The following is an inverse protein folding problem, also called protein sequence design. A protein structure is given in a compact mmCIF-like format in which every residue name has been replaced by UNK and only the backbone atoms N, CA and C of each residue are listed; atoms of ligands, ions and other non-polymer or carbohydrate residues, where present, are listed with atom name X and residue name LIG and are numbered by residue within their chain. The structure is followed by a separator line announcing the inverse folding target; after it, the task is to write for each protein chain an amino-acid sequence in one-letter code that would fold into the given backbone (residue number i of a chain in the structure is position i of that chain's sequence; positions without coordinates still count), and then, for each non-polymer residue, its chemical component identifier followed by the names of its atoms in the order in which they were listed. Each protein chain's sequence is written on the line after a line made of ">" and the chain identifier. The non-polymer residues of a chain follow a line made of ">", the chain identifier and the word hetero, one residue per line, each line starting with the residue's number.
data_IF_761084123043
#
_entry.id   IF_761084123043
#
_cell.length_a   1.000
_cell.length_b   1.000
_cell.length_c   1.000
_cell.angle_alpha   90.00
_cell.angle_beta   90.00
_cell.angle_gamma   90.00
#
_symmetry.space_group_name_H-M   'P 1'
#
loop_
_entity.id
_entity.type
_entity.pdbx_description
1 polymer ?
#
# COMPACT_ATOMS: atom_id res chain seq x y z
N UNK A 1 42.83 0.32 8.13
CA UNK A 1 42.01 1.08 7.02
C UNK A 1 40.66 0.99 7.72
N UNK A 2 40.22 2.42 8.10
CA UNK A 2 38.59 2.48 8.85
C UNK A 2 37.55 1.57 7.10
N UNK A 3 37.38 0.37 7.66
CA UNK A 3 36.40 0.16 6.81
C UNK A 3 34.99 0.73 7.13
N UNK A 4 34.79 1.82 6.25
CA UNK A 4 33.25 2.74 6.22
C UNK A 4 32.03 1.29 5.46
N UNK A 5 31.71 0.69 6.81
CA UNK A 5 30.49 -0.02 6.86
C UNK A 5 29.37 0.67 6.45
N UNK A 6 28.37 0.71 5.46
CA UNK A 6 27.24 1.56 4.77
C UNK A 6 25.96 0.29 5.48
N UNK A 7 24.72 0.44 6.24
CA UNK A 7 23.05 0.10 6.12
C UNK A 7 22.58 1.05 5.41
N UNK A 8 21.20 -0.11 5.24
CA UNK A 8 20.34 0.10 4.14
C UNK A 8 19.72 1.45 4.72
N UNK A 9 19.58 2.71 3.97
CA UNK A 9 18.54 3.65 4.62
C UNK A 9 17.32 3.92 3.93
N UNK A 10 16.82 2.65 4.22
CA UNK A 10 15.44 2.57 3.76
C UNK A 10 14.84 2.06 4.65
N UNK A 11 13.73 3.13 4.51
CA UNK A 11 12.73 3.03 5.86
C UNK A 11 11.65 1.69 6.32
N UNK A 12 11.95 1.46 6.77
CA UNK A 12 11.28 0.09 7.25
C UNK A 12 10.63 0.19 8.98
N UNK A 13 10.48 -1.38 8.54
CA UNK A 13 9.38 -1.19 10.55
C UNK A 13 10.73 -1.68 11.20
N UNK A 14 12.15 -2.17 10.63
CA UNK A 14 13.02 -3.05 11.70
C UNK A 14 13.79 -1.46 12.06
N UNK A 15 13.18 -1.70 13.39
CA UNK A 15 14.57 -0.16 14.02
C UNK A 15 15.73 -0.97 14.18
N UNK A 16 15.93 -2.22 14.75
CA UNK A 16 17.30 -3.13 15.07
C UNK A 16 17.64 -3.89 14.37
N UNK A 17 18.89 -4.08 13.98
CA UNK A 17 19.30 -5.17 13.06
C UNK A 17 19.09 -6.35 13.72
N UNK A 18 18.41 -7.17 12.83
CA UNK A 18 17.97 -8.56 13.02
C UNK A 18 18.02 -9.55 12.07
N UNK A 19 17.83 -10.74 12.15
CA UNK A 19 17.54 -11.80 11.00
C UNK A 19 16.52 -11.18 9.39
N UNK A 20 16.11 -10.28 9.95
CA UNK A 20 14.85 -9.33 8.84
C UNK A 20 15.66 -8.37 8.18
N UNK A 21 16.32 -7.87 8.86
CA UNK A 21 17.24 -6.55 8.23
C UNK A 21 17.79 -6.94 6.55
N UNK A 22 18.64 -5.96 6.13
CA UNK A 22 18.66 -6.30 4.53
C UNK A 22 20.34 -6.05 5.26
N UNK A 23 21.56 -6.92 4.21
CA UNK A 23 22.78 -6.94 4.14
C UNK A 23 23.53 -5.75 4.31
N UNK A 24 24.19 -5.16 5.12
CA UNK A 24 25.09 -4.37 5.56
C UNK A 24 26.41 -4.71 4.30
N UNK A 25 26.91 -3.38 3.41
CA UNK A 25 27.66 -2.83 2.79
C UNK A 25 28.75 -2.27 3.23
N UNK A 26 30.25 -3.33 2.86
CA UNK A 26 31.35 -2.42 3.24
C UNK A 26 31.74 -1.97 2.02
N UNK A 27 32.17 -0.48 2.36
CA UNK A 27 32.69 -0.29 1.05
C UNK A 27 34.27 -0.18 1.65
N UNK A 28 34.90 -0.11 -0.13
CA UNK A 28 36.37 -0.30 0.12
C UNK A 28 36.92 0.70 -0.95
N UNK A 29 37.21 2.00 -1.25
CA UNK A 29 37.63 2.93 -1.77
C UNK A 29 38.35 2.28 -3.23
N UNK A 30 38.40 1.32 -3.31
CA UNK A 30 39.51 1.39 -4.44
C UNK A 30 39.00 -0.69 -4.81
N UNK A 31 38.56 -1.01 -3.81
CA UNK A 31 38.30 -2.55 -4.48
C UNK A 31 36.96 -2.92 -4.48
N UNK A 32 35.94 -2.56 -3.69
CA UNK A 32 34.55 -3.08 -3.91
C UNK A 32 34.08 -1.47 -4.11
N UNK A 33 33.02 -1.40 -5.58
CA UNK A 33 32.24 -0.37 -5.27
C UNK A 33 30.73 -0.84 -5.60
N UNK A 34 30.38 -2.01 -6.02
CA UNK A 34 29.47 -2.85 -6.12
C UNK A 34 29.26 -3.95 -5.21
N UNK A 35 27.81 -4.28 -4.85
CA UNK A 35 27.66 -5.33 -4.11
C UNK A 35 27.32 -6.93 -4.64
N UNK A 36 27.97 -7.99 -3.82
CA UNK A 36 28.10 -9.17 -4.30
C UNK A 36 26.37 -9.53 -5.26
N UNK A 37 26.40 -10.38 -5.83
CA UNK A 37 25.37 -10.77 -6.62
C UNK A 37 24.22 -11.15 -5.71
N UNK A 38 24.60 -12.27 -4.66
CA UNK A 38 24.02 -12.62 -3.30
C UNK A 38 23.44 -11.81 -2.74
N UNK A 39 23.97 -10.66 -2.05
CA UNK A 39 23.85 -9.17 -1.50
C UNK A 39 22.57 -9.15 -1.50
N UNK A 40 21.81 -9.03 -0.13
CA UNK A 40 20.47 -9.03 0.34
C UNK A 40 19.84 -7.75 0.97
N UNK A 41 18.73 -7.14 -0.35
CA UNK A 41 18.24 -5.79 -0.24
C UNK A 41 17.24 -5.57 1.15
N UNK A 42 16.43 -6.71 0.54
CA UNK A 42 14.82 -7.08 1.62
C UNK A 42 14.72 -7.85 1.65
N UNK A 43 14.45 -8.46 2.69
CA UNK A 43 13.83 -9.69 3.87
C UNK A 43 12.69 -9.78 4.40
N UNK A 44 12.06 -10.78 4.33
CA UNK A 44 10.63 -10.97 5.28
C UNK A 44 10.93 -11.12 6.45
N UNK A 45 9.88 -11.02 7.42
CA UNK A 45 10.16 -11.27 8.97
C UNK A 45 11.10 -12.52 9.40
N UNK A 46 10.27 -13.51 8.61
CA UNK A 46 11.05 -15.02 8.52
C UNK A 46 12.05 -15.22 8.13
N UNK A 47 13.08 -13.76 7.97
CA UNK A 47 14.57 -14.08 6.87
C UNK A 47 14.47 -14.29 5.58
N UNK A 48 13.28 -14.64 5.09
CA UNK A 48 13.36 -14.94 3.58
C UNK A 48 13.67 -13.76 2.93
N UNK A 49 14.93 -13.72 1.78
CA UNK A 49 15.06 -12.64 0.90
C UNK A 49 14.21 -12.62 0.13
N UNK A 50 13.96 -11.26 -0.18
CA UNK A 50 12.52 -11.16 -1.05
C UNK A 50 13.30 -9.91 -2.43
N UNK A 51 14.31 -9.29 -2.46
CA UNK A 51 15.40 -8.59 -2.97
C UNK A 51 16.60 -8.66 -2.84
N UNK A 52 17.23 -9.62 -4.01
CA UNK A 52 18.45 -9.79 -4.14
C UNK A 52 18.83 -9.32 -5.78
N UNK A 53 20.75 -8.57 -5.35
CA UNK A 53 21.08 -7.55 -6.04
C UNK A 53 21.64 -8.00 -7.55
N UNK A 54 21.79 -9.45 -7.29
CA UNK A 54 21.83 -10.30 -8.53
C UNK A 54 20.11 -10.29 -9.42
N UNK A 55 19.37 -10.36 -8.93
CA UNK A 55 17.69 -10.58 -9.55
C UNK A 55 17.78 -9.00 -10.49
N UNK A 56 16.60 -9.35 -11.38
CA UNK A 56 15.95 -8.55 -12.08
C UNK A 56 14.68 -7.92 -11.48
N UNK A 57 14.00 -8.67 -10.70
CA UNK A 57 13.36 -8.15 -10.02
C UNK A 57 13.38 -8.01 -8.26
N UNK A 58 13.14 -6.77 -7.59
CA UNK A 58 13.43 -6.51 -6.03
C UNK A 58 12.15 -6.24 -5.74
N UNK A 59 11.77 -6.79 -4.93
CA UNK A 59 10.44 -6.88 -3.91
C UNK A 59 11.07 -6.16 -2.79
N UNK A 60 9.90 -4.94 -2.50
CA UNK A 60 10.20 -4.35 -1.50
C UNK A 60 8.99 -3.94 -0.43
N UNK A 61 8.27 -4.95 -0.65
CA UNK A 61 6.98 -4.87 0.49
C UNK A 61 6.98 -5.36 1.82
N UNK A 62 8.08 -5.64 2.23
CA UNK A 62 8.12 -6.30 3.09
C UNK A 62 8.56 -5.27 4.62
N UNK A 63 9.27 -3.94 3.65
CA UNK A 63 9.57 -2.81 4.44
C UNK A 63 8.63 -1.61 3.87
N UNK A 64 7.25 -1.96 3.40
CA UNK A 64 6.36 -1.17 2.81
C UNK A 64 5.69 -0.72 4.05
N UNK A 65 5.28 0.73 4.59
CA UNK A 65 4.43 0.76 5.35
C UNK A 65 2.79 1.37 5.34
N UNK A 66 2.67 1.46 4.01
CA UNK A 66 1.58 1.48 3.29
C UNK A 66 0.88 0.27 3.02
N UNK A 67 -0.39 0.28 3.39
CA UNK A 67 -1.16 -0.58 3.49
C UNK A 67 -1.42 -1.27 1.97
N UNK A 68 -1.51 -0.25 1.08
CA UNK A 68 -2.42 -0.54 -0.37
C UNK A 68 -1.23 -0.30 -0.94
N UNK A 69 -0.12 0.33 -1.08
CA UNK A 69 1.23 0.37 -2.02
C UNK A 69 1.63 -0.47 -2.37
N UNK A 70 1.77 -1.50 -3.24
CA UNK A 70 2.93 -2.68 -3.65
C UNK A 70 4.04 -2.06 -4.28
N UNK A 71 5.09 -2.57 -3.85
CA UNK A 71 6.73 -1.74 -4.40
C UNK A 71 7.36 -2.78 -4.79
N UNK A 72 7.44 -3.31 -5.53
CA UNK A 72 7.79 -4.36 -6.63
C UNK A 72 8.98 -3.58 -7.52
N UNK A 73 10.04 -3.62 -7.92
CA UNK A 73 10.76 -3.34 -9.07
C UNK A 73 11.15 -4.35 -10.06
N UNK A 74 10.69 -4.00 -11.45
CA UNK A 74 11.19 -5.17 -12.80
C UNK A 74 11.92 -4.32 -13.20
N UNK A 75 13.48 -4.74 -13.49
CA UNK A 75 14.43 -4.12 -14.37
C UNK A 75 14.57 -4.48 -15.66
N UNK A 76 14.09 -5.64 -15.75
CA UNK A 76 13.71 -5.60 -17.78
C UNK A 76 12.74 -4.73 -18.63
N UNK A 77 11.80 -4.42 -17.57
CA UNK A 77 10.50 -3.90 -18.04
C UNK A 77 10.65 -2.27 -19.15
N UNK A 78 10.58 -2.61 -20.55
CA UNK A 78 10.32 -1.40 -21.32
C UNK A 78 11.68 -1.59 -22.55
N UNK A 79 12.73 -2.37 -22.04
CA UNK A 79 13.95 -2.20 -22.94
C UNK A 79 14.13 -3.30 -24.10
N UNK A 80 12.83 -3.89 -24.42
CA UNK A 80 12.61 -4.65 -25.42
C UNK A 80 13.55 -4.80 -26.92
N UNK A 81 13.55 -3.08 -27.28
CA UNK A 81 14.34 -2.57 -28.60
C UNK A 81 16.21 -2.60 -28.40
N UNK A 82 16.37 -3.16 -27.18
CA UNK A 82 18.03 -3.27 -26.78
C UNK A 82 18.35 -4.58 -27.24
N UNK A 83 19.35 -5.01 -27.16
CA UNK A 83 20.14 -6.57 -27.66
C UNK A 83 20.03 -6.61 -26.32
N UNK A 84 20.81 -8.26 -25.89
CA UNK A 84 20.74 -8.71 -24.54
C UNK A 84 21.32 -8.31 -23.70
N UNK A 85 23.19 -7.97 -24.53
CA UNK A 85 23.85 -7.16 -23.53
C UNK A 85 24.05 -5.67 -22.99
N UNK A 86 22.53 -5.00 -24.39
CA UNK A 86 22.83 -3.68 -24.02
C UNK A 86 21.70 -3.71 -22.94
N UNK A 87 21.09 -4.37 -22.52
CA UNK A 87 19.82 -4.40 -21.66
C UNK A 87 20.74 -5.01 -20.35
N UNK A 88 21.70 -5.75 -20.74
CA UNK A 88 22.24 -6.11 -19.49
C UNK A 88 23.19 -5.04 -18.50
N UNK A 89 23.33 -4.42 -19.59
CA UNK A 89 24.43 -3.35 -19.38
C UNK A 89 23.57 -1.95 -18.58
N UNK A 90 21.87 -1.75 -19.21
CA UNK A 90 21.26 -0.42 -18.81
C UNK A 90 20.56 -1.29 -17.44
N UNK A 91 20.17 -2.71 -17.07
CA UNK A 91 19.97 -2.97 -15.85
C UNK A 91 20.98 -3.28 -14.72
N UNK A 92 22.09 -2.89 -15.20
CA UNK A 92 22.49 -3.16 -13.99
C UNK A 92 23.44 -1.57 -13.68
N UNK A 93 22.91 -0.57 -14.72
CA UNK A 93 23.50 0.42 -14.13
C UNK A 93 22.52 1.13 -13.53
N UNK A 94 21.23 0.57 -13.50
CA UNK A 94 20.13 0.75 -12.86
C UNK A 94 19.58 0.07 -11.51
N UNK A 95 20.42 -1.01 -10.85
CA UNK A 95 20.71 -1.72 -9.88
C UNK A 95 21.49 -0.86 -9.64
N UNK A 96 22.78 -0.57 -9.89
CA UNK A 96 23.65 0.23 -9.46
C UNK A 96 23.12 1.92 -8.82
N UNK A 97 22.73 2.53 -9.37
CA UNK A 97 22.05 3.73 -9.04
C UNK A 97 20.79 3.37 -7.73
N UNK A 98 20.15 2.42 -8.35
CA UNK A 98 19.34 2.18 -6.76
C UNK A 98 19.71 2.06 -5.67
N UNK A 99 20.70 1.04 -5.59
CA UNK A 99 21.86 0.66 -4.34
C UNK A 99 22.54 1.39 -3.83
N UNK A 100 23.01 2.67 -4.89
CA UNK A 100 23.60 3.75 -3.89
C UNK A 100 22.49 4.73 -3.59
N UNK A 101 21.53 4.88 -4.24
CA UNK A 101 20.46 5.75 -3.06
C UNK A 101 19.65 4.60 -2.46
N UNK A 102 19.58 3.54 -2.04
CA UNK A 102 19.15 2.78 -0.45
C UNK A 102 20.12 2.96 0.71
N UNK A 103 21.75 2.67 0.33
CA UNK A 103 22.50 2.91 1.17
C UNK A 103 23.48 4.44 1.33
N UNK A 104 23.70 5.05 0.21
CA UNK A 104 24.51 6.15 0.36
C UNK A 104 24.09 7.24 0.91
N UNK A 105 22.59 7.59 0.97
CA UNK A 105 22.37 9.20 0.67
C UNK A 105 21.96 8.96 2.05
N UNK A 106 22.41 9.99 2.50
CA UNK A 106 22.24 10.98 3.60
C UNK A 106 21.14 12.21 4.20
N UNK A 107 20.15 12.10 3.09
CA UNK A 107 19.27 13.02 2.95
C UNK A 107 17.81 12.39 3.30
N UNK A 108 16.80 13.68 4.03
CA UNK A 108 15.21 13.55 4.42
C UNK A 108 14.90 13.64 5.56
N UNK A 109 13.49 13.41 6.03
CA UNK A 109 13.50 13.37 7.16
C UNK A 109 14.07 12.37 7.75
N UNK A 110 14.74 12.41 9.28
CA UNK A 110 16.17 11.13 9.49
C UNK A 110 16.94 10.16 8.60
N UNK A 111 17.00 10.88 7.13
CA UNK A 111 17.97 9.99 6.36
C UNK A 111 17.15 8.71 5.83
N UNK A 112 16.08 8.54 5.16
CA UNK A 112 15.46 7.41 5.48
C UNK A 112 14.58 7.34 4.07
N UNK A 113 14.63 7.01 3.04
CA UNK A 113 14.07 6.50 2.05
C UNK A 113 13.02 5.75 2.19
N UNK A 114 11.49 5.60 2.14
CA UNK A 114 10.78 4.85 1.96
C UNK A 114 10.18 4.75 0.68
N UNK A 115 10.25 2.69 0.99
CA UNK A 115 9.67 2.03 -0.57
C UNK A 115 9.21 2.84 -1.57
N UNK A 116 8.14 3.67 -0.97
CA UNK A 116 7.16 4.41 -1.94
C UNK A 116 7.75 5.31 -2.79
N UNK A 117 9.27 5.93 -1.71
CA UNK A 117 9.86 6.88 -2.78
C UNK A 117 11.51 6.16 -3.89
N UNK A 118 11.36 5.35 -3.37
CA UNK A 118 12.89 4.48 -3.63
C UNK A 118 11.49 4.09 -5.42
N UNK A 119 10.51 3.46 -5.48
CA UNK A 119 9.79 2.97 -6.27
C UNK A 119 9.87 4.21 -7.28
N UNK A 120 9.67 5.34 -7.00
CA UNK A 120 9.23 6.61 -7.93
C UNK A 120 10.49 6.73 -8.15
N UNK A 121 11.86 6.98 -7.55
CA UNK A 121 12.67 7.08 -8.02
C UNK A 121 13.44 6.27 -9.26
N UNK A 122 13.19 4.54 -8.75
CA UNK A 122 13.08 3.77 -9.57
C UNK A 122 12.71 3.71 -11.22
N UNK A 123 11.20 4.52 -11.31
CA UNK A 123 10.71 4.82 -12.23
C UNK A 123 10.86 6.01 -12.99
N UNK A 124 11.78 7.12 -13.13
CA UNK A 124 12.60 8.24 -13.37
C UNK A 124 13.44 7.43 -14.10
N UNK A 125 14.39 6.79 -13.30
CA UNK A 125 15.89 5.99 -13.81
C UNK A 125 15.30 4.67 -14.85
N UNK A 126 14.23 4.31 -14.95
CA UNK A 126 13.73 3.42 -15.64
C UNK A 126 13.31 3.86 -17.32
N UNK A 127 12.71 5.29 -17.18
CA UNK A 127 12.36 6.13 -18.18
C UNK A 127 13.51 6.95 -18.70
N UNK A 128 14.45 7.01 -18.08
CA UNK A 128 15.55 7.45 -18.50
C UNK A 128 16.69 6.45 -18.98
N UNK A 129 16.46 5.26 -19.09
CA UNK A 129 16.86 3.94 -19.64
C UNK A 129 16.14 3.31 -20.94
N UNK A 130 14.97 4.02 -20.97
CA UNK A 130 14.01 3.70 -21.98
C UNK A 130 14.57 4.79 -22.93
N UNK A 131 14.98 5.92 -22.71
CA UNK A 131 14.89 6.53 -23.63
C UNK A 131 16.81 6.72 -24.17
N UNK A 132 17.73 5.87 -23.54
CA UNK A 132 18.71 5.52 -23.59
C UNK A 132 18.67 4.43 -25.22
N UNK A 133 17.65 3.59 -24.66
CA UNK A 133 17.22 2.66 -26.26
C UNK A 133 16.99 3.20 -27.17
N UNK A 134 15.69 4.33 -27.12
CA UNK A 134 14.98 5.21 -28.23
C UNK A 134 15.72 5.78 -29.18
N UNK A 135 17.20 6.08 -28.27
CA UNK A 135 18.64 6.85 -28.79
C UNK A 135 18.90 5.96 -30.33
N UNK A 136 19.07 4.37 -29.57
CA UNK A 136 19.58 3.69 -30.87
C UNK A 136 19.21 4.40 -32.38
N UNK A 137 17.77 4.46 -32.21
CA UNK A 137 17.12 4.81 -33.42
C UNK A 137 18.28 5.92 -34.43
N UNK A 138 18.96 6.96 -33.40
CA UNK A 138 19.78 7.93 -34.07
C UNK A 138 21.23 7.60 -34.40
N UNK A 139 21.75 7.36 -35.61
CA UNK A 139 22.60 6.71 -36.48
C UNK A 139 23.86 7.46 -35.70
N UNK A 140 24.29 8.69 -35.37
CA UNK A 140 25.01 9.46 -34.95
C UNK A 140 25.30 9.34 -33.24
N UNK A 141 24.50 8.88 -32.43
CA UNK A 141 23.99 9.15 -31.42
C UNK A 141 24.69 7.43 -30.84
N UNK A 142 23.55 6.15 -31.50
CA UNK A 142 23.73 5.08 -30.75
C UNK A 142 23.18 4.88 -29.34
N UNK A 143 23.09 3.80 -29.01
CA UNK A 143 22.61 3.36 -27.35
C UNK A 143 23.44 4.40 -26.46
N UNK A 144 22.82 4.71 -25.49
CA UNK A 144 23.28 5.75 -24.35
C UNK A 144 23.38 4.75 -22.93
N UNK A 145 24.34 5.39 -22.54
CA UNK A 145 24.18 4.93 -20.97
C UNK A 145 23.31 5.20 -20.05
N UNK A 146 22.93 5.40 -18.85
CA UNK A 146 22.59 6.21 -17.49
C UNK A 146 23.47 7.08 -17.45
N UNK A 147 24.91 6.86 -17.09
CA UNK A 147 25.89 7.85 -17.08
C UNK A 147 25.81 9.05 -17.60
N UNK A 148 25.54 8.59 -18.81
CA UNK A 148 25.50 9.78 -20.02
C UNK A 148 24.66 10.79 -19.94
N UNK A 149 23.50 10.08 -19.48
CA UNK A 149 21.65 10.68 -19.70
C UNK A 149 22.12 11.71 -18.55
N UNK A 150 22.63 10.66 -17.55
CA UNK A 150 22.51 11.85 -16.34
C UNK A 150 23.38 12.97 -16.31
N UNK A 151 24.47 12.51 -16.80
CA UNK A 151 25.61 14.12 -16.70
C UNK A 151 25.20 15.00 -17.97
N UNK A 152 24.23 14.53 -18.80
CA UNK A 152 24.12 15.80 -19.97
C UNK A 152 23.19 16.36 -19.74
N UNK A 153 23.14 17.94 -19.80
CA UNK A 153 21.89 18.75 -19.53
C UNK A 153 20.55 18.56 -21.08
N UNK A 154 21.54 18.52 -21.85
CA UNK A 154 20.89 17.90 -22.94
C UNK A 154 19.26 16.91 -23.11
N UNK A 155 20.31 15.77 -23.02
CA UNK A 155 19.90 14.21 -22.73
C UNK A 155 18.81 14.24 -21.84
N UNK A 156 18.75 14.63 -20.19
CA UNK A 156 18.38 14.44 -19.93
C UNK A 156 16.75 15.56 -19.71
N UNK A 157 17.40 16.48 -20.04
CA UNK A 157 15.95 17.95 -20.36
C UNK A 157 15.40 16.99 -21.47
N UNK A 158 15.37 16.12 -22.21
CA UNK A 158 14.46 15.47 -23.92
C UNK A 158 14.09 14.39 -22.70
N UNK A 159 14.49 13.57 -21.89
CA UNK A 159 13.79 12.36 -20.80
C UNK A 159 12.64 13.79 -20.00
N UNK A 160 13.20 14.67 -19.24
CA UNK A 160 12.17 15.40 -18.80
C UNK A 160 11.08 15.71 -19.73
N UNK A 161 11.34 16.18 -20.79
CA UNK A 161 10.23 16.65 -22.15
C UNK A 161 9.36 15.53 -22.45
N UNK A 162 9.84 14.23 -22.60
CA UNK A 162 9.52 13.51 -22.73
C UNK A 162 8.66 12.75 -22.08
N UNK A 163 8.66 13.01 -20.73
CA UNK A 163 7.85 12.59 -19.70
C UNK A 163 7.35 13.55 -18.81
N UNK A 164 6.60 15.09 -19.43
CA UNK A 164 5.52 15.60 -18.89
C UNK A 164 4.44 15.38 -18.18
N UNK A 165 4.23 15.33 -16.84
CA UNK A 165 3.45 14.70 -16.17
C UNK A 165 3.54 15.68 -14.87
N UNK A 166 2.54 15.99 -14.35
CA UNK A 166 2.84 16.96 -12.94
C UNK A 166 3.10 15.60 -12.11
N UNK A 167 3.45 14.55 -12.05
CA UNK A 167 3.86 13.90 -10.91
C UNK A 167 5.25 13.56 -11.14
N UNK A 168 5.66 13.21 -12.31
CA UNK A 168 7.17 13.16 -12.95
C UNK A 168 7.96 14.57 -12.38
N UNK A 169 7.48 15.80 -12.99
CA UNK A 169 8.12 17.30 -12.95
C UNK A 169 8.03 17.30 -11.13
N UNK A 170 6.98 17.03 -10.29
CA UNK A 170 6.87 17.32 -8.89
C UNK A 170 8.24 16.51 -7.94
N UNK A 171 8.68 15.19 -8.62
CA UNK A 171 9.74 14.50 -7.98
C UNK A 171 10.72 14.57 -8.42
N UNK A 172 10.81 14.77 -10.18
CA UNK A 172 12.36 14.79 -10.59
C UNK A 172 13.40 15.66 -9.83
N UNK A 173 13.54 16.87 -9.33
CA UNK A 173 13.94 17.52 -8.76
C UNK A 173 14.62 16.71 -7.48
N UNK A 174 13.73 16.67 -6.80
CA UNK A 174 14.08 15.13 -5.06
C UNK A 174 15.22 14.66 -5.98
N UNK A 175 14.90 13.94 -6.57
CA UNK A 175 15.55 12.87 -7.00
C UNK A 175 17.23 13.28 -7.86
N UNK A 176 16.85 14.17 -8.31
CA UNK A 176 18.67 14.41 -9.02
C UNK A 176 19.41 15.70 -7.61
N UNK A 177 18.33 16.17 -7.26
CA UNK A 177 19.04 16.24 -5.98
C UNK A 177 19.63 15.06 -4.97
N UNK A 178 19.54 14.21 -4.83
CA UNK A 178 19.65 13.28 -4.31
C UNK A 178 20.48 12.14 -5.01
N UNK A 179 20.40 12.20 -6.14
CA UNK A 179 21.74 12.01 -6.89
C UNK A 179 22.97 12.82 -6.78
N UNK A 180 22.68 13.78 -6.91
CA UNK A 180 23.65 15.31 -6.85
C UNK A 180 24.52 15.28 -5.32
N UNK A 181 24.30 14.89 -4.37
CA UNK A 181 24.33 14.49 -3.19
C UNK A 181 25.43 13.61 -2.99
N UNK A 182 25.52 12.38 -4.16
CA UNK A 182 26.24 11.19 -3.97
C UNK A 182 27.58 11.92 -4.59
N UNK A 183 29.18 11.36 -4.36
CA UNK A 183 30.15 11.68 -4.55
C UNK A 183 30.77 11.33 -5.88
N UNK A 184 31.20 11.55 -6.77
CA UNK A 184 31.56 11.14 -8.43
C UNK A 184 32.14 9.88 -7.98
N UNK A 185 33.22 9.49 -6.93
CA UNK A 185 33.71 8.57 -6.27
C UNK A 185 32.86 7.25 -6.31
N UNK A 186 31.58 7.59 -5.69
CA UNK A 186 30.44 6.35 -5.82
C UNK A 186 29.86 6.29 -7.30
N UNK A 187 29.13 7.16 -7.40
CA UNK A 187 28.50 6.81 -8.94
C UNK A 187 29.15 6.89 -10.69
N UNK A 188 30.48 7.64 -10.36
CA UNK A 188 31.44 7.55 -11.26
C UNK A 188 31.29 8.20 -12.25
N UNK A 189 29.72 9.52 -12.08
CA UNK A 189 29.73 10.62 -12.69
C UNK A 189 29.45 11.72 -11.85
N UNK A 190 29.50 13.25 -13.14
CA UNK A 190 29.12 14.61 -12.69
C UNK A 190 27.96 14.27 -12.64
N UNK A 191 26.32 14.60 -11.92
CA UNK A 191 24.96 14.78 -12.41
C UNK A 191 24.50 15.87 -12.45
N UNK A 192 24.03 16.07 -13.95
CA UNK A 192 23.26 17.33 -13.74
C UNK A 192 22.70 17.75 -12.14
N UNK A 193 22.58 19.04 -12.33
CA UNK A 193 21.49 19.84 -10.88
C UNK A 193 20.61 20.06 -10.85
N UNK A 194 19.22 19.75 -10.64
CA UNK A 194 17.96 20.42 -10.48
C UNK A 194 17.94 21.35 -10.95
N UNK A 195 18.74 22.83 -10.46
CA UNK A 195 18.42 23.91 -10.85
C UNK A 195 18.95 24.39 -12.36
N UNK A 196 19.49 23.36 -13.01
CA UNK A 196 20.15 23.54 -14.35
C UNK A 196 19.37 23.32 -15.26
N UNK A 197 18.07 22.57 -14.75
CA UNK A 197 16.74 22.12 -15.65
C UNK A 197 15.80 22.78 -15.37
N UNK A 198 14.77 23.04 -16.06
CA UNK A 198 13.31 24.17 -15.84
C UNK A 198 12.30 22.99 -15.95
N UNK A 199 11.74 23.22 -14.61
CA UNK A 199 10.85 22.29 -14.05
C UNK A 199 9.03 23.21 -14.54
N UNK A 200 8.27 22.56 -14.93
CA UNK A 200 6.96 23.39 -15.34
C UNK A 200 6.88 23.49 -13.56
N UNK A 201 6.47 24.24 -12.64
CA UNK A 201 5.56 24.44 -11.46
C UNK A 201 4.09 24.22 -12.17
N UNK A 202 3.36 23.24 -12.39
CA UNK A 202 1.99 23.28 -11.84
C UNK A 202 1.53 23.08 -10.78
N UNK A 203 1.23 24.52 -10.00
CA UNK A 203 0.40 24.74 -8.83
C UNK A 203 -0.10 23.59 -8.25
N UNK A 204 -0.26 22.90 -7.67
CA UNK A 204 -0.88 21.24 -7.01
C UNK A 204 -2.18 22.27 -5.95
N UNK A 205 -2.73 22.47 -6.86
CA UNK A 205 -4.64 22.81 -6.24
C UNK A 205 -4.86 22.10 -4.96
N UNK A 206 -4.72 22.34 -4.00
CA UNK A 206 -5.54 21.42 -2.56
C UNK A 206 -6.85 21.19 -3.34
N UNK A 207 -7.50 20.20 -3.16
CA UNK A 207 -9.00 19.76 -2.96
C UNK A 207 -9.48 21.20 -2.23
N UNK A 208 -10.69 21.70 -2.55
CA UNK A 208 -11.57 22.68 -1.93
C UNK A 208 -11.81 22.01 -0.60
N UNK A 209 -12.15 22.58 0.25
CA UNK A 209 -12.43 22.37 1.71
C UNK A 209 -14.08 21.77 1.08
N UNK A 210 -14.30 20.68 2.08
CA UNK A 210 -16.08 20.45 1.52
C UNK A 210 -16.88 21.20 2.55
N UNK A 211 -18.28 21.94 2.00
CA UNK A 211 -18.69 22.60 2.02
C UNK A 211 -19.33 22.01 3.42
N UNK A 212 -19.14 22.58 4.63
CA UNK A 212 -20.11 22.09 5.69
C UNK A 212 -21.58 21.39 6.09
N UNK A 213 -22.41 21.99 5.02
CA UNK A 213 -23.90 21.25 4.64
C UNK A 213 -23.47 19.90 4.23
N UNK A 214 -22.75 20.06 2.71
CA UNK A 214 -22.44 18.45 2.56
C UNK A 214 -21.56 17.47 3.86
N UNK A 215 -20.89 17.84 4.04
CA UNK A 215 -20.34 17.16 5.54
C UNK A 215 -21.32 16.52 6.44
N UNK A 216 -22.49 17.40 6.72
CA UNK A 216 -23.43 16.87 7.70
C UNK A 216 -23.86 15.79 6.78
N UNK A 217 -24.42 16.11 5.60
CA UNK A 217 -25.35 15.18 4.76
C UNK A 217 -25.18 13.77 4.15
N UNK A 218 -23.46 13.65 4.14
CA UNK A 218 -22.66 12.37 4.42
C UNK A 218 -22.89 11.73 5.50
N UNK A 219 -22.59 12.38 6.97
CA UNK A 219 -22.61 12.22 8.02
C UNK A 219 -23.74 11.45 8.59
N UNK A 220 -25.02 11.96 8.09
CA UNK A 220 -26.42 11.42 7.80
C UNK A 220 -26.68 10.02 7.70
N UNK A 221 -26.09 10.39 5.73
CA UNK A 221 -26.53 9.23 4.95
C UNK A 221 -25.71 7.77 5.28
N UNK A 222 -24.47 7.97 6.36
CA UNK A 222 -23.36 7.18 6.61
C UNK A 222 -23.73 6.74 8.03
N UNK A 223 -24.58 7.57 8.53
CA UNK A 223 -25.14 6.45 9.79
C UNK A 223 -26.56 6.07 9.63
N UNK A 224 -27.16 6.48 9.02
CA UNK A 224 -28.43 5.61 8.27
C UNK A 224 -28.07 4.29 7.71
N UNK A 225 -26.99 3.91 6.32
CA UNK A 225 -26.59 2.91 6.14
C UNK A 225 -25.53 1.85 7.14
N UNK A 226 -25.02 2.20 8.02
CA UNK A 226 -24.78 1.70 9.13
C UNK A 226 -25.29 1.07 10.02
N UNK A 227 -26.20 1.95 10.94
CA UNK A 227 -27.39 1.38 11.38
C UNK A 227 -27.49 0.07 11.08
N UNK A 228 -28.05 0.15 9.32
CA UNK A 228 -29.03 -0.75 9.09
C UNK A 228 -27.76 -2.04 9.16
N UNK A 229 -26.21 -1.85 8.85
CA UNK A 229 -25.69 -2.87 8.61
C UNK A 229 -25.64 -3.57 10.16
N UNK A 230 -25.40 -2.52 10.70
CA UNK A 230 -25.39 -2.71 12.28
C UNK A 230 -26.23 -3.81 13.19
N UNK A 231 -27.41 -3.53 12.68
CA UNK A 231 -28.84 -4.09 13.43
C UNK A 231 -28.63 -5.66 12.80
N UNK A 232 -28.04 -5.92 11.33
CA UNK A 232 -28.04 -7.00 11.22
C UNK A 232 -26.71 -7.85 10.71
N UNK A 233 -25.80 -7.35 11.62
CA UNK A 233 -24.08 -7.89 11.74
C UNK A 233 -24.24 -9.32 12.26
N UNK A 234 -24.80 -9.92 12.69
CA UNK A 234 -25.27 -10.77 13.56
C UNK A 234 -25.89 -12.24 12.88
N UNK A 235 -26.66 -11.66 11.80
CA UNK A 235 -27.45 -12.57 10.94
C UNK A 235 -26.04 -12.12 10.14
N UNK A 236 -25.41 -11.63 9.09
CA UNK A 236 -24.40 -11.43 8.42
C UNK A 236 -23.11 -12.20 9.07
N UNK A 237 -22.74 -12.39 10.19
CA UNK A 237 -21.72 -13.00 10.72
C UNK A 237 -21.82 -14.50 10.47
N UNK A 238 -23.19 -15.00 11.18
CA UNK A 238 -23.46 -16.37 10.44
C UNK A 238 -23.51 -16.64 8.98
N UNK A 239 -24.49 -15.97 8.44
CA UNK A 239 -24.39 -16.28 6.69
C UNK A 239 -23.01 -16.35 6.36
N UNK A 240 -22.07 -15.22 6.80
CA UNK A 240 -20.68 -15.09 6.17
C UNK A 240 -19.89 -16.73 6.85
N UNK A 241 -20.15 -17.41 7.94
CA UNK A 241 -19.36 -18.27 8.44
C UNK A 241 -19.99 -19.48 7.56
N UNK A 242 -20.67 -19.76 7.15
CA UNK A 242 -21.35 -20.82 6.26
C UNK A 242 -20.67 -21.19 4.78
N UNK A 243 -20.07 -19.71 4.43
CA UNK A 243 -18.81 -19.71 3.20
C UNK A 243 -17.68 -20.35 3.30
N UNK A 244 -17.56 -21.52 4.47
CA UNK A 244 -16.48 -22.44 5.16
C UNK A 244 -16.88 -23.73 4.18
N UNK A 245 -17.81 -24.11 3.66
CA UNK A 245 -18.51 -24.77 2.44
C UNK A 245 -18.66 -24.25 1.31
N UNK A 246 -17.90 -24.37 0.65
CA UNK A 246 -17.13 -23.69 -1.15
C UNK A 246 -18.37 -24.50 -1.88
N UNK A 247 -19.24 -24.89 -1.69
CA UNK A 247 -20.69 -25.17 -2.66
C UNK A 247 -21.72 -24.55 -1.81
N UNK A 248 -21.54 -24.04 -0.65
CA UNK A 248 -23.07 -23.02 -0.14
C UNK A 248 -23.07 -21.84 -1.36
N UNK A 249 -24.03 -21.21 -1.18
CA UNK A 249 -24.55 -19.92 -2.01
C UNK A 249 -24.58 -19.97 -3.61
N UNK A 250 -24.07 -21.45 -3.96
CA UNK A 250 -23.91 -21.76 -5.48
C UNK A 250 -25.08 -22.03 -5.94
N UNK A 251 -25.26 -21.84 -7.34
CA UNK A 251 -26.49 -22.57 -7.86
C UNK A 251 -26.76 -23.79 -7.96
N UNK A 252 -28.12 -24.15 -8.02
CA UNK A 252 -27.96 -25.90 -7.84
C UNK A 252 -27.83 -26.30 -9.06
N UNK A 253 -27.03 -25.74 -10.02
CA UNK A 253 -26.94 -26.61 -11.31
C UNK A 253 -25.38 -26.66 -11.20
N UNK A 254 -24.30 -25.42 -10.69
CA UNK A 254 -23.35 -25.80 -10.01
C UNK A 254 -22.94 -26.48 -9.19
N UNK A 255 -23.78 -26.87 -8.27
CA UNK A 255 -23.42 -28.31 -7.34
C UNK A 255 -23.75 -29.46 -7.65
N UNK A 256 -25.16 -29.46 -8.91
CA UNK A 256 -24.75 -31.22 -9.93
C UNK A 256 -23.76 -31.21 -10.08
N UNK A 257 -23.22 -29.86 -10.88
CA UNK A 257 -22.30 -30.36 -11.94
C UNK A 257 -20.64 -30.47 -11.11
N UNK A 258 -21.17 -30.58 -9.51
CA UNK A 258 -20.17 -30.90 -8.87
C UNK A 258 -19.91 -32.16 -8.01
N UNK A 259 -20.75 -33.37 -8.42
CA UNK A 259 -21.42 -34.67 -8.27
C UNK A 259 -22.05 -34.31 -6.38
N UNK A 260 -22.62 -33.11 -6.44
CA UNK A 260 -23.51 -33.24 -5.03
C UNK A 260 -24.79 -34.04 -5.09
N UNK A 261 -25.05 -35.32 -4.13
CA UNK A 261 -26.54 -35.53 -4.37
C UNK A 261 -27.73 -34.60 -4.01
N UNK A 262 -28.79 -34.55 -4.77
CA UNK A 262 -30.00 -33.76 -4.31
C UNK A 262 -30.37 -33.73 -2.72
N UNK A 263 -30.13 -34.62 -1.71
CA UNK A 263 -30.44 -34.43 -0.78
C UNK A 263 -29.21 -33.62 0.41
N UNK A 264 -28.18 -33.45 -0.32
CA UNK A 264 -26.86 -32.53 -0.19
C UNK A 264 -26.91 -31.79 -0.57
N UNK A 265 -27.73 -30.80 -1.27
CA UNK A 265 -27.93 -29.61 -1.93
C UNK A 265 -27.63 -28.09 -1.06
N UNK A 266 -26.43 -27.73 -0.77
CA UNK A 266 -26.72 -26.40 -0.14
C UNK A 266 -27.96 -25.33 -0.54
N UNK A 267 -27.61 -24.23 0.37
CA UNK A 267 -28.48 -23.33 -0.26
C UNK A 267 -27.95 -22.56 -1.68
N UNK A 268 -28.78 -21.90 -2.21
CA UNK A 268 -28.62 -21.02 -3.02
C UNK A 268 -28.42 -19.55 -2.10
N UNK A 269 -27.72 -18.44 -3.02
CA UNK A 269 -27.05 -17.14 -2.21
C UNK A 269 -28.50 -16.57 -1.71
N UNK A 270 -29.46 -16.91 -2.79
CA UNK A 270 -31.18 -16.40 -2.56
C UNK A 270 -31.82 -17.02 -1.67
N UNK A 271 -31.61 -18.55 -1.07
CA UNK A 271 -32.39 -18.95 -0.36
C UNK A 271 -31.19 -18.60 1.30
N UNK A 272 -30.09 -18.37 0.89
CA UNK A 272 -29.58 -18.19 2.30
C UNK A 272 -29.55 -16.59 2.34
N UNK A 273 -29.65 -15.72 1.94
CA UNK A 273 -30.27 -14.19 1.92
C UNK A 273 -31.53 -14.41 2.68
N UNK A 274 -32.23 -14.97 2.40
CA UNK A 274 -33.57 -15.35 3.18
C UNK A 274 -34.10 -15.98 4.00
N UNK A 275 -32.83 -17.11 4.67
CA UNK A 275 -32.87 -18.22 5.37
C UNK A 275 -31.98 -17.10 6.77
N UNK A 276 -31.20 -15.93 6.17
CA UNK A 276 -30.68 -15.31 7.57
C UNK A 276 -31.41 -13.80 7.79
N UNK A 277 -32.31 -14.16 7.27
CA UNK A 277 -32.99 -12.13 7.25
C UNK A 277 -32.27 -11.35 6.98
N UNK A 278 -31.60 -11.14 5.84
CA UNK A 278 -30.64 -10.13 5.59
C UNK A 278 -31.51 -9.96 3.81
N UNK A 279 -32.85 -9.95 3.86
CA UNK A 279 -33.60 -9.78 2.43
C UNK A 279 -33.17 -7.80 1.96
N UNK A 280 -33.47 -7.41 3.00
CA UNK A 280 -33.20 -6.37 2.97
C UNK A 280 -31.99 -5.40 2.87
N UNK A 281 -31.10 -5.88 3.61
CA UNK A 281 -30.12 -5.70 3.07
C UNK A 281 -29.14 -5.90 1.99
N UNK A 282 -29.38 -6.56 1.38
CA UNK A 282 -29.18 -7.74 -0.05
C UNK A 282 -29.45 -7.24 -0.43
N UNK A 283 -31.08 -6.90 -0.76
CA UNK A 283 -31.77 -7.35 -1.95
C UNK A 283 -32.02 -5.50 -2.83
N UNK A 284 -32.07 -4.41 -1.60
CA UNK A 284 -32.49 -3.14 -1.39
C UNK A 284 -30.64 -1.96 -1.22
N UNK A 285 -30.38 -2.35 -0.48
CA UNK A 285 -29.48 -1.27 0.27
C UNK A 285 -27.74 -1.68 -0.42
N UNK A 286 -27.36 -3.28 -0.62
CA UNK A 286 -26.45 -4.19 -1.37
C UNK A 286 -26.75 -5.31 -1.72
N UNK A 287 -27.12 -4.81 -3.26
CA UNK A 287 -27.49 -6.30 -3.59
C UNK A 287 -26.73 -7.02 -3.86
N UNK A 288 -26.93 -8.37 -3.99
CA UNK A 288 -26.00 -9.76 -3.96
C UNK A 288 -27.53 -10.40 -4.86
N UNK A 289 -26.69 -10.64 -6.20
CA UNK A 289 -27.47 -11.40 -7.15
C UNK A 289 -26.67 -13.01 -7.51
N UNK A 290 -25.25 -13.31 -7.36
CA UNK A 290 -24.80 -13.89 -7.54
C UNK A 290 -23.55 -14.08 -6.23
N UNK A 291 -23.32 -15.59 -6.09
CA UNK A 291 -22.29 -15.61 -4.81
C UNK A 291 -20.63 -14.99 -5.25
N UNK A 292 -20.38 -14.66 -6.44
CA UNK A 292 -19.22 -13.96 -6.92
C UNK A 292 -19.32 -12.29 -6.61
N UNK A 293 -20.38 -11.62 -6.46
CA UNK A 293 -20.85 -10.47 -6.37
C UNK A 293 -20.53 -10.16 -4.57
N UNK A 294 -20.14 -11.19 -3.81
CA UNK A 294 -20.47 -10.89 -1.77
C UNK A 294 -19.30 -9.99 -1.79
N UNK A 295 -18.03 -10.81 -2.50
CA UNK A 295 -16.47 -10.24 -2.07
C UNK A 295 -16.93 -8.26 -2.15
N UNK A 296 -17.02 -8.39 -3.47
CA UNK A 296 -17.64 -6.50 -3.98
C UNK A 296 -18.26 -5.37 -2.99
N UNK A 297 -19.49 -6.33 -2.08
CA UNK A 297 -20.26 -5.76 -1.62
C UNK A 297 -19.74 -5.62 0.15
N UNK A 298 -19.11 -6.69 0.30
CA UNK A 298 -18.14 -6.75 1.48
C UNK A 298 -17.10 -5.58 1.62
N UNK A 299 -16.19 -5.48 0.45
CA UNK A 299 -15.51 -3.96 0.37
C UNK A 299 -16.17 -2.75 0.01
N UNK A 300 -17.60 -2.61 -0.45
CA UNK A 300 -18.38 -1.34 -0.35
C UNK A 300 -18.64 -1.02 1.39
N UNK A 301 -18.87 -2.24 2.02
CA UNK A 301 -19.24 -2.18 3.44
C UNK A 301 -18.05 -2.06 4.33
N UNK A 302 -17.18 -2.11 4.00
CA UNK A 302 -15.64 -1.88 4.86
C UNK A 302 -15.41 -0.58 3.93
N UNK A 303 -15.70 -0.32 2.84
CA UNK A 303 -15.13 1.32 2.25
C UNK A 303 -16.54 2.38 3.17
N UNK A 304 -17.91 1.57 3.66
CA UNK A 304 -18.21 2.94 4.42
C UNK A 304 -18.05 3.06 5.70
N UNK A 305 -17.52 1.64 6.42
CA UNK A 305 -16.57 2.09 7.98
C UNK A 305 -15.85 2.60 7.66
N UNK A 306 -14.62 2.82 6.57
CA UNK A 306 -13.72 3.28 6.78
C UNK A 306 -13.95 4.85 6.90
N UNK A 307 -14.84 5.19 5.67
CA UNK A 307 -15.26 6.45 5.38
C UNK A 307 -15.98 6.93 6.94
N UNK A 308 -16.97 6.58 7.75
CA UNK A 308 -17.20 6.77 9.19
C UNK A 308 -16.21 6.94 10.02
N UNK A 309 -14.88 6.44 10.32
CA UNK A 309 -14.07 6.46 11.00
C UNK A 309 -13.03 7.87 10.41
N UNK A 310 -12.69 7.95 9.27
CA UNK A 310 -12.29 9.46 8.55
C UNK A 310 -12.90 10.29 8.95
N UNK A 311 -14.60 10.32 8.99
CA UNK A 311 -15.31 11.19 9.19
C UNK A 311 -15.43 12.13 10.49
N UNK A 312 -15.42 11.26 11.72
CA UNK A 312 -15.17 11.31 12.79
C UNK A 312 -13.71 11.54 13.60
N UNK A 313 -12.80 10.50 13.31
CA UNK A 313 -11.59 10.61 13.98
C UNK A 313 -10.61 12.01 13.16
N UNK A 314 -10.95 12.10 11.51
CA UNK A 314 -9.58 12.68 11.28
C UNK A 314 -8.30 12.16 10.61
N UNK A 315 -8.54 11.05 11.07
CA UNK A 315 -7.48 9.85 10.91
C UNK A 315 -7.09 9.88 9.25
N UNK A 316 -5.72 9.56 8.79
CA UNK A 316 -5.48 9.55 7.76
C UNK A 316 -6.11 8.15 6.94
N UNK A 317 -6.22 7.95 5.72
CA UNK A 317 -6.47 6.63 5.23
C UNK A 317 -5.50 5.52 5.63
N UNK A 318 -4.07 5.52 5.53
CA UNK A 318 -3.30 4.65 6.04
C UNK A 318 -3.13 4.22 7.22
N UNK A 319 -3.82 5.56 8.09
CA UNK A 319 -3.91 5.16 9.70
C UNK A 319 -5.21 4.39 9.99
N UNK A 320 -5.92 4.45 9.46
CA UNK A 320 -7.44 4.02 9.37
C UNK A 320 -7.42 2.16 8.55
N UNK A 321 -6.72 1.97 7.68
CA UNK A 321 -6.58 0.79 7.50
C UNK A 321 -4.86 0.15 8.28
N UNK A 322 -4.75 1.19 9.27
CA UNK A 322 -3.69 0.10 10.11
C UNK A 322 -4.54 -0.24 11.12
N UNK A 323 -5.62 -0.10 11.15
CA UNK A 323 -6.42 -0.38 12.36
C UNK A 323 -6.31 -2.31 13.27
N UNK A 324 -5.63 -2.27 14.70
CA UNK A 324 -5.71 -3.45 14.57
C UNK A 324 -6.99 -4.12 15.15
N UNK A 325 -7.29 -5.24 14.91
CA UNK A 325 -8.95 -6.02 15.62
C UNK A 325 -9.30 -5.52 16.93
N UNK A 326 -8.26 -5.24 17.69
CA UNK A 326 -9.05 -4.43 19.01
C UNK A 326 -8.46 -2.95 19.34
N UNK A 327 -9.02 -2.12 18.34
CA UNK A 327 -8.40 -0.97 18.36
C UNK A 327 -9.37 0.64 18.65
N UNK A 328 -10.04 -0.18 19.88
CA UNK A 328 -11.15 0.04 20.64
C UNK A 328 -10.35 0.34 22.16
N UNK A 329 -9.90 1.51 22.57
CA UNK A 329 -9.40 0.78 24.34
C UNK A 329 -10.78 0.20 25.32
N UNK A 330 -10.33 -0.16 26.48
CA UNK A 330 -12.18 -0.70 26.86
C UNK A 330 -12.28 1.19 28.51
N UNK A 331 -12.05 1.85 28.11
CA UNK A 331 -12.37 3.02 28.67
C UNK A 331 -12.88 4.13 27.98
N UNK A 332 -14.70 4.72 28.38
CA UNK A 332 -14.91 5.83 27.95
C UNK A 332 -14.51 7.20 28.59
N UNK A 333 -13.97 8.25 27.73
CA UNK A 333 -14.14 9.31 28.36
C UNK A 333 -15.27 10.57 28.24
N UNK A 334 -15.73 10.46 29.64
CA UNK A 334 -17.11 11.68 29.45
C UNK A 334 -16.23 13.14 29.27
N UNK A 335 -16.97 13.72 27.90
CA UNK A 335 -16.75 15.10 28.32
C UNK A 335 -17.88 15.77 28.12
N UNK A 336 -18.51 16.85 29.35
CA UNK A 336 -19.11 17.49 29.70
C UNK A 336 -19.39 18.62 28.64
N UNK A 337 -20.67 19.01 27.76
CA UNK A 337 -20.99 20.07 27.11
C UNK A 337 -21.39 21.21 27.94
N UNK A 338 -20.94 22.24 28.22
CA UNK A 338 -21.61 23.36 28.92
C UNK A 338 -22.06 24.78 28.23
N UNK A 339 -23.50 25.03 28.52
CA UNK A 339 -23.95 26.43 28.06
C UNK A 339 -23.12 27.52 28.52
N UNK A 340 -23.52 28.96 27.84
CA UNK A 340 -22.84 29.85 28.04
C UNK A 340 -22.98 30.14 29.48
N UNK A 341 -23.13 30.06 30.55
CA UNK A 341 -23.77 29.78 32.00
C UNK A 341 -22.93 29.09 32.53
N UNK A 342 -22.66 27.85 32.00
CA UNK A 342 -21.31 27.08 32.80
C UNK A 342 -22.29 25.46 32.89
N UNK A 343 -23.66 25.66 33.15
CA UNK A 343 -24.16 24.50 33.17
C UNK A 343 -23.85 23.19 32.00
N UNK A 344 -24.49 21.95 32.54
CA UNK A 344 -23.93 20.68 31.98
C UNK A 344 -24.86 20.46 30.89
N UNK A 345 -25.07 20.74 29.61
CA UNK A 345 -26.17 20.49 28.64
C UNK A 345 -25.66 19.18 28.19
N UNK A 346 -25.02 18.71 28.09
CA UNK A 346 -24.41 17.13 27.16
C UNK A 346 -23.65 16.88 27.76
N UNK A 347 -23.38 15.43 28.00
CA UNK A 347 -22.54 14.15 28.33
C UNK A 347 -22.31 13.68 27.07
N UNK A 348 -20.98 13.74 26.26
CA UNK A 348 -19.95 13.15 24.98
C UNK A 348 -19.66 12.16 25.36
N UNK A 349 -19.81 10.65 24.96
CA UNK A 349 -18.75 10.04 25.18
C UNK A 349 -18.34 9.46 24.23
N UNK A 350 -16.93 9.80 24.56
CA UNK A 350 -15.37 9.51 23.63
C UNK A 350 -15.10 8.37 23.85
N UNK A 351 -14.11 7.79 23.16
CA UNK A 351 -13.28 6.13 23.32
C UNK A 351 -12.44 6.59 22.48
N UNK A 352 -11.28 6.70 23.26
CA UNK A 352 -9.90 6.33 22.56
C UNK A 352 -10.13 4.77 21.78
N UNK A 353 -9.29 5.30 20.34
CA UNK A 353 -8.88 4.46 19.20
C UNK A 353 -7.14 4.49 18.66
N UNK A 354 -6.77 2.95 19.03
CA UNK A 354 -5.68 2.97 18.78
C UNK A 354 -5.04 2.76 17.54
N UNK A 355 -4.29 2.90 16.94
CA UNK A 355 -3.32 2.87 15.35
C UNK A 355 -2.04 3.44 15.54
N UNK A 356 -1.33 3.39 14.21
CA UNK A 356 -0.11 3.42 14.18
C UNK A 356 -0.08 5.46 12.91
N UNK A 357 0.81 6.25 13.34
CA UNK A 357 1.36 7.29 12.46
C UNK A 357 2.10 7.18 11.91
N UNK A 358 2.57 7.84 11.37
CA UNK A 358 3.94 7.45 10.01
C UNK A 358 4.92 8.99 9.90
N UNK A 359 3.58 10.19 9.53
CA UNK A 359 4.06 11.55 9.09
C UNK A 359 5.07 12.25 9.82
N UNK A 360 5.19 12.14 11.41
CA UNK A 360 5.58 13.14 11.86
C UNK A 360 7.18 12.67 12.46
N UNK A 361 6.87 10.94 12.42
CA UNK A 361 8.35 10.81 12.97
C UNK A 361 9.40 9.64 12.43
N UNK A 362 8.63 9.63 10.96
CA UNK A 362 9.19 8.93 9.80
C UNK A 362 8.76 7.28 9.97
N UNK A 363 8.62 6.86 11.02
CA UNK A 363 8.23 5.34 11.31
C UNK A 363 7.06 4.86 11.85
N UNK A 364 6.36 3.67 12.26
CA UNK A 364 4.95 3.95 12.54
C UNK A 364 5.03 3.92 13.80
N UNK A 365 4.95 5.08 14.66
CA UNK A 365 4.50 5.08 16.26
C UNK A 365 3.10 5.20 16.81
N UNK A 366 2.59 4.05 17.49
CA UNK A 366 1.20 4.56 18.36
C UNK A 366 1.19 5.68 18.77
N UNK A 367 -0.35 5.85 17.97
CA UNK A 367 -0.93 7.14 18.67
C UNK A 367 -2.35 7.33 18.97
N UNK A 368 -2.95 7.59 19.40
CA UNK A 368 -5.07 7.48 19.70
C UNK A 368 -5.26 8.40 19.13
N UNK A 369 -6.55 8.32 18.74
CA UNK A 369 -7.83 9.00 18.36
C UNK A 369 -9.02 9.05 18.95
N UNK A 370 -9.54 9.82 19.25
CA UNK A 370 -10.71 10.26 19.67
C UNK A 370 -11.85 9.82 18.59
N UNK A 371 -12.48 8.87 19.30
CA UNK A 371 -13.80 8.64 18.77
C UNK A 371 -15.27 9.00 19.43
N UNK A 372 -16.09 8.93 18.73
CA UNK A 372 -17.87 9.07 19.42
C UNK A 372 -17.77 7.83 19.05
N UNK A 373 -19.23 7.50 19.95
CA UNK A 373 -20.02 6.44 19.93
C UNK A 373 -20.33 5.72 18.69
N UNK A 374 -20.63 6.80 17.50
CA UNK A 374 -20.95 6.69 16.31
C UNK A 374 -20.35 5.50 15.80
N UNK A 375 -18.68 5.68 15.78
CA UNK A 375 -17.77 5.04 15.19
C UNK A 375 -17.62 3.51 15.74
N UNK A 376 -17.86 3.43 17.08
CA UNK A 376 -17.90 1.98 17.84
C UNK A 376 -18.93 1.12 16.92
N UNK A 377 -19.84 1.72 16.51
CA UNK A 377 -20.91 0.55 15.27
C UNK A 377 -19.99 0.23 14.33
N UNK A 378 -19.83 1.20 13.72
CA UNK A 378 -18.70 0.86 11.98
C UNK A 378 -17.40 -0.23 12.56
N UNK A 379 -17.10 0.32 13.78
CA UNK A 379 -15.82 -0.67 14.48
C UNK A 379 -16.61 -2.34 14.72
N UNK A 380 -17.89 -1.90 14.79
CA UNK A 380 -18.32 -3.22 15.67
C UNK A 380 -18.53 -4.04 14.41
N UNK A 381 -19.33 -3.20 13.20
CA UNK A 381 -19.70 -4.22 11.59
C UNK A 381 -18.29 -5.11 11.22
N UNK A 382 -17.32 -3.98 11.55
CA UNK A 382 -15.92 -4.32 10.54
C UNK A 382 -15.34 -5.51 11.54
N UNK A 383 -15.38 -5.68 12.63
CA UNK A 383 -14.89 -6.83 14.07
C UNK A 383 -15.92 -7.78 13.15
N UNK A 384 -16.93 -7.65 13.31
CA UNK A 384 -17.98 -8.96 13.06
C UNK A 384 -17.39 -10.08 11.55
N UNK A 385 -17.31 -8.98 10.22
CA UNK A 385 -16.95 -9.35 8.73
C UNK A 385 -15.58 -10.11 9.21
N UNK A 386 -14.41 -9.17 9.80
CA UNK A 386 -12.90 -9.38 9.80
C UNK A 386 -13.10 -11.41 10.75
N UNK A 387 -14.09 -11.28 11.77
CA UNK A 387 -14.04 -12.38 12.67
C UNK A 387 -13.77 -13.83 11.80
N UNK A 388 -15.37 -13.39 10.77
CA UNK A 388 -16.04 -14.15 10.04
C UNK A 388 -15.38 -14.87 9.01
N UNK A 389 -14.20 -13.80 8.49
CA UNK A 389 -13.18 -14.05 7.51
C UNK A 389 -11.52 -14.83 7.84
N UNK A 390 -11.85 -14.78 9.05
CA UNK A 390 -10.25 -15.10 9.65
C UNK A 390 -10.80 -16.34 10.19
N UNK A 391 -12.15 -16.72 10.16
CA UNK A 391 -12.46 -18.23 10.80
C UNK A 391 -12.08 -19.00 9.39
N UNK A 392 -12.92 -18.14 8.18
CA UNK A 392 -12.65 -19.41 7.16
C UNK A 392 -11.52 -19.61 6.61
N UNK A 393 -10.33 -18.53 6.85
CA UNK A 393 -9.09 -18.51 6.18
C UNK A 393 -8.01 -19.37 7.46
N UNK A 394 -8.86 -19.93 8.50
CA UNK A 394 -8.17 -20.06 9.86
C UNK A 394 -7.03 -19.37 10.16
N UNK A 395 -7.07 -18.11 10.31
CA UNK A 395 -5.74 -16.93 11.01
C UNK A 395 -6.09 -17.28 12.19
N UNK A 396 -5.40 -17.31 13.21
CA UNK A 396 -4.81 -16.99 14.20
C UNK A 396 -5.61 -15.69 15.01
N UNK A 397 -6.11 -15.97 16.22
CA UNK A 397 -6.77 -14.27 16.70
C UNK A 397 -5.63 -13.30 16.83
N UNK A 398 -4.82 -13.51 17.32
CA UNK A 398 -3.40 -12.32 17.61
C UNK A 398 -2.92 -11.78 15.94
N UNK A 399 -3.41 -12.50 14.96
CA UNK A 399 -3.07 -11.75 13.77
C UNK A 399 -3.86 -11.28 13.13
N UNK A 400 -5.25 -10.99 13.57
CA UNK A 400 -6.59 -10.54 13.03
C UNK A 400 -6.15 -8.84 12.52
N UNK A 401 -6.87 -8.31 11.42
CA UNK A 401 -7.04 -7.05 11.43
C UNK A 401 -8.12 -6.84 11.49
N UNK A 402 -8.47 -5.30 11.45
CA UNK A 402 -9.80 -4.68 11.31
C UNK A 402 -10.66 -5.09 10.25
N UNK A 403 -9.53 -4.69 8.79
CA UNK A 403 -9.84 -4.72 7.25
C UNK A 403 -9.13 -5.93 7.50
N UNK A 404 -9.91 -7.29 7.40
CA UNK A 404 -9.70 -8.47 6.70
C UNK A 404 -9.73 -8.33 4.89
N UNK A 405 -9.02 -9.06 4.09
CA UNK A 405 -9.21 -9.24 2.48
C UNK A 405 -9.96 -9.82 2.17
N UNK A 406 -11.54 -8.94 1.41
CA UNK A 406 -12.51 -9.80 1.32
C UNK A 406 -11.98 -10.97 0.36
N UNK A 407 -10.93 -10.79 -0.89
CA UNK A 407 -10.86 -11.72 -1.67
C UNK A 407 -10.64 -13.06 -2.01
N UNK A 408 -10.83 -13.93 -1.15
CA UNK A 408 -10.24 -15.29 -0.49
C UNK A 408 -11.23 -15.65 0.06
N UNK A 409 -12.88 -15.22 0.31
CA UNK A 409 -13.87 -16.03 0.41
C UNK A 409 -14.30 -16.94 -0.72
N UNK A 410 -13.68 -18.41 -0.17
CA UNK A 410 -13.87 -19.21 -1.21
C UNK A 410 -15.42 -19.58 -2.29
N UNK A 411 -14.58 -19.07 -3.32
CA UNK A 411 -15.04 -18.55 -4.77
C UNK A 411 -14.65 -20.33 -4.93
N UNK A 412 -15.97 -20.55 -6.09
CA UNK A 412 -15.76 -21.99 -6.69
C UNK A 412 -14.32 -21.94 -7.16
N UNK A 413 -13.00 -22.31 -7.04
CA UNK A 413 -12.12 -23.22 -7.71
C UNK A 413 -12.23 -23.87 -8.69
N UNK A 414 -12.84 -22.71 -10.17
CA UNK A 414 -12.20 -23.30 -11.22
C UNK A 414 -10.90 -23.95 -10.86
N UNK A 415 -10.60 -25.33 -10.93
CA UNK A 415 -9.71 -26.19 -11.05
C UNK A 415 -8.55 -25.15 -12.60
N UNK A 416 -7.90 -24.68 -12.40
CA UNK A 416 -6.99 -24.60 -13.18
C UNK A 416 -5.64 -25.84 -12.84
N UNK A 417 -6.58 -27.24 -13.56
CA UNK A 417 -5.10 -28.03 -13.56
C UNK A 417 -4.82 -27.30 -14.82
N UNK A 418 -4.12 -27.35 -15.21
CA UNK A 418 -3.15 -27.54 -16.41
C UNK A 418 -1.57 -26.53 -16.39
#
# INVERSE_FOLDING_TARGET
>A
MINNVFSSKVFSEIEHKNHCSPDDFIYLEKEKRIPDGDFVLCRKKDGTPTAVYKKHKWDLNPYNLAATKITVMHFSGGLDKASPKEQEKLISEMKYLMFCLMYFINSGHKGLLTPATLLNYFNMIRKAAQFCVQMKENPLVGILSLKEVFSNRVYLSAVCKDNDSVTFNKKMPAFLNHIASLSVDKIGFTPVQASDLKFGSKDSEQHPIIPFRIYLAYMDEFEDKINDIYDNSENLTGFLLEFKDPMFGCSKLTQKNNNISKKELRLTIQEAIEAYNLTNLFNKTYPIKIKNSLTSTLTKIYFLVKNIIHLYTGMRSEEVLRLPYDCLMDYEITSDTLDDSGNVVDKAQVINMLSTTTKFEGYKKSASWLAPKEVIKAVTVAKRISKAISIIKEIESSQRKLFEACCYLPMTQKCYLE
#
